data_IF_134644371324
#
_entry.id   IF_134644371324
#
_cell.length_a   1.000
_cell.length_b   1.000
_cell.length_c   1.000
_cell.angle_alpha   90.00
_cell.angle_beta   90.00
_cell.angle_gamma   90.00
#
_symmetry.space_group_name_H-M   'P 1'
#
loop_
_entity.id
_entity.type
_entity.pdbx_description
1 polymer ?
#
# COMPACT_ATOMS: atom_id res chain seq x y z
N UNK A 1 -17.77 -1.25 -21.54
CA UNK A 1 -17.29 -2.85 -21.12
C UNK A 1 -16.50 -2.83 -19.89
N UNK A 2 -17.40 -3.18 -18.84
CA UNK A 2 -16.28 -2.92 -17.56
C UNK A 2 -15.91 -4.27 -17.72
N UNK A 3 -13.92 -4.18 -17.47
CA UNK A 3 -13.37 -5.41 -17.35
C UNK A 3 -13.58 -6.12 -16.29
N UNK A 4 -13.34 -7.67 -16.25
CA UNK A 4 -13.19 -8.39 -15.24
C UNK A 4 -12.29 -7.81 -14.23
N UNK A 5 -12.97 -8.19 -12.79
CA UNK A 5 -12.00 -7.58 -12.15
C UNK A 5 -11.14 -8.86 -11.59
N UNK A 6 -9.79 -8.70 -11.42
CA UNK A 6 -9.23 -9.81 -10.75
C UNK A 6 -9.15 -10.34 -9.98
N UNK A 7 -9.16 -11.85 -9.42
CA UNK A 7 -9.50 -12.94 -8.27
C UNK A 7 -7.89 -12.79 -7.95
N UNK A 8 -7.60 -12.74 -6.62
CA UNK A 8 -6.44 -13.19 -6.21
C UNK A 8 -5.87 -14.46 -5.40
N UNK A 9 -5.36 -15.29 -5.26
CA UNK A 9 -5.58 -16.79 -4.72
C UNK A 9 -4.48 -16.31 -3.79
N UNK A 10 -4.32 -17.54 -2.92
CA UNK A 10 -3.85 -17.31 -1.39
C UNK A 10 -2.16 -16.92 -2.02
N UNK A 11 -1.75 -18.15 -2.86
CA UNK A 11 0.05 -18.12 -3.44
C UNK A 11 0.03 -16.38 -3.91
N UNK A 12 -0.93 -15.72 -4.78
CA UNK A 12 -0.76 -14.45 -5.02
C UNK A 12 -0.97 -13.68 -3.65
N UNK A 13 -1.50 -13.62 -2.53
CA UNK A 13 -0.94 -13.09 -1.60
C UNK A 13 0.22 -12.93 -0.82
N UNK A 14 0.73 -14.38 -0.76
CA UNK A 14 1.62 -15.23 -0.01
C UNK A 14 3.07 -14.39 -0.76
N UNK A 15 2.96 -14.29 -2.35
CA UNK A 15 3.95 -13.55 -2.80
C UNK A 15 4.04 -12.19 -2.35
N UNK A 16 2.89 -11.23 -2.70
CA UNK A 16 2.83 -9.79 -2.41
C UNK A 16 3.16 -9.55 -0.88
N UNK A 17 2.82 -10.38 -0.15
CA UNK A 17 3.47 -10.43 1.32
C UNK A 17 5.11 -10.73 1.93
N UNK A 18 5.41 -11.61 0.93
CA UNK A 18 6.64 -12.03 1.21
C UNK A 18 7.91 -11.01 0.37
N UNK A 19 7.21 -10.06 -0.67
CA UNK A 19 8.13 -8.58 -1.31
C UNK A 19 7.56 -7.85 -0.54
N UNK A 20 6.55 -7.50 0.69
CA UNK A 20 6.49 -6.38 1.11
C UNK A 20 7.33 -5.56 1.97
N UNK A 21 7.48 -4.51 1.93
CA UNK A 21 8.83 -3.88 2.92
C UNK A 21 8.18 -3.14 3.61
N UNK A 22 8.18 -3.84 4.92
CA UNK A 22 7.73 -3.75 6.28
C UNK A 22 8.26 -2.16 6.96
N UNK A 23 7.20 -1.50 7.34
CA UNK A 23 7.27 -0.13 8.33
C UNK A 23 7.13 -0.58 9.95
N UNK A 24 6.79 -1.88 9.83
CA UNK A 24 7.07 -2.05 11.43
C UNK A 24 8.63 -2.00 11.87
N UNK A 25 9.14 -1.37 12.45
CA UNK A 25 10.45 -1.51 13.09
C UNK A 25 10.81 -3.26 13.68
N UNK A 26 9.94 -3.51 14.23
CA UNK A 26 10.11 -5.34 14.86
C UNK A 26 10.36 -6.04 13.31
N UNK A 27 10.07 -5.81 11.95
CA UNK A 27 9.67 -6.64 11.53
C UNK A 27 11.36 -7.04 10.53
N UNK A 28 11.43 -7.94 10.14
CA UNK A 28 13.04 -8.50 9.71
C UNK A 28 12.93 -7.86 8.38
N UNK A 29 11.82 -7.70 7.43
CA UNK A 29 11.22 -6.87 6.61
C UNK A 29 11.47 -5.54 6.58
N UNK A 30 11.32 -4.65 7.63
CA UNK A 30 11.68 -3.13 7.95
C UNK A 30 12.57 -2.58 7.02
N UNK A 31 11.69 -1.75 6.13
CA UNK A 31 12.41 -0.62 5.63
C UNK A 31 12.32 0.93 6.19
N UNK A 32 13.34 1.48 6.13
CA UNK A 32 13.00 2.84 6.77
C UNK A 32 12.19 3.43 6.00
N UNK A 33 11.61 5.01 6.04
CA UNK A 33 10.49 5.74 5.05
C UNK A 33 11.30 6.02 3.94
N UNK A 34 12.02 6.30 4.21
CA UNK A 34 13.43 7.28 3.34
C UNK A 34 14.09 6.51 1.67
N UNK A 35 14.73 5.18 2.86
CA UNK A 35 14.82 4.42 1.53
C UNK A 35 13.88 3.52 1.15
N UNK A 36 12.75 3.39 1.57
CA UNK A 36 11.54 3.03 0.47
C UNK A 36 11.26 3.82 -0.58
N UNK A 37 11.54 4.80 -0.59
CA UNK A 37 11.81 5.94 -2.16
C UNK A 37 13.03 5.58 -2.67
N UNK A 38 14.18 6.16 -1.58
CA UNK A 38 15.58 5.53 -2.55
C UNK A 38 15.51 4.35 -3.31
N UNK A 39 14.82 3.15 -2.77
CA UNK A 39 14.92 2.04 -3.52
C UNK A 39 14.32 1.81 -4.45
N UNK A 40 13.15 2.84 -4.70
CA UNK A 40 12.69 2.63 -5.74
C UNK A 40 12.90 3.80 -7.03
N UNK A 41 13.30 4.96 -6.73
CA UNK A 41 13.95 5.61 -7.71
C UNK A 41 13.20 6.62 -8.40
N UNK A 42 13.75 6.86 -9.65
CA UNK A 42 13.25 7.32 -10.75
C UNK A 42 12.44 8.94 -10.06
N UNK A 43 11.50 9.06 -11.05
CA UNK A 43 10.69 10.72 -10.52
C UNK A 43 9.74 10.19 -9.29
N UNK A 44 9.55 9.39 -8.97
CA UNK A 44 8.92 9.14 -7.03
C UNK A 44 9.52 9.93 -5.73
N UNK A 45 11.49 9.36 -5.95
CA UNK A 45 12.40 9.76 -5.33
C UNK A 45 12.72 11.26 -5.64
N UNK A 46 13.05 11.51 -6.83
CA UNK A 46 13.39 13.10 -7.15
C UNK A 46 11.98 13.52 -6.57
N UNK A 47 10.80 13.33 -6.90
CA UNK A 47 9.99 14.03 -6.09
C UNK A 47 9.58 14.20 -4.62
N UNK A 48 10.31 13.04 -3.69
CA UNK A 48 10.68 13.04 -2.31
C UNK A 48 11.86 13.96 -2.25
N UNK A 49 12.50 13.58 -2.80
CA UNK A 49 13.68 14.59 -2.82
C UNK A 49 13.71 16.06 -2.45
N UNK A 50 12.86 16.59 -3.55
CA UNK A 50 12.14 18.00 -3.70
C UNK A 50 11.51 19.04 -2.53
N UNK A 51 10.51 17.33 -2.19
CA UNK A 51 9.31 17.97 -1.49
C UNK A 51 8.71 17.13 -0.09
N UNK A 52 9.84 15.71 0.34
CA UNK A 52 9.56 15.25 1.62
C UNK A 52 9.95 15.95 2.53
N UNK A 53 10.59 17.23 2.58
CA UNK A 53 11.20 17.50 3.78
C UNK A 53 10.95 19.22 3.57
N UNK A 54 10.21 19.83 4.70
CA UNK A 54 10.65 22.04 4.32
C UNK A 54 11.55 21.64 4.77
N UNK A 55 11.64 22.97 4.91
CA UNK A 55 12.97 23.95 4.75
C UNK A 55 14.02 23.86 5.98
N UNK A 56 13.21 23.30 6.64
CA UNK A 56 13.82 22.99 8.23
C UNK A 56 14.13 22.06 8.75
N UNK A 57 13.80 21.23 7.51
CA UNK A 57 14.41 19.43 7.92
C UNK A 57 12.78 18.62 8.40
N UNK A 58 11.95 19.36 8.50
CA UNK A 58 10.61 18.20 9.01
C UNK A 58 9.90 17.66 7.94
N UNK A 59 10.66 16.40 8.11
CA UNK A 59 9.44 15.33 7.19
C UNK A 59 7.84 16.32 6.89
N UNK A 60 7.69 16.28 5.69
CA UNK A 60 6.36 16.54 5.02
C UNK A 60 5.60 15.43 5.08
N UNK A 61 4.19 15.58 6.08
CA UNK A 61 3.63 14.97 6.00
C UNK A 61 2.29 14.30 4.98
N UNK A 62 2.75 14.55 4.04
CA UNK A 62 2.08 14.02 2.80
C UNK A 62 3.06 13.13 2.51
N UNK A 63 3.94 12.71 2.76
CA UNK A 63 5.36 11.84 2.67
C UNK A 63 5.73 10.81 3.56
N UNK A 64 4.84 11.05 4.70
CA UNK A 64 4.95 10.18 6.07
C UNK A 64 4.42 9.09 5.69
N UNK A 65 3.34 9.08 5.25
CA UNK A 65 2.25 7.96 5.46
C UNK A 65 2.68 6.97 4.15
N UNK A 66 3.41 5.81 4.22
CA UNK A 66 4.37 5.02 2.68
C UNK A 66 3.77 3.52 2.89
N UNK A 67 2.02 3.75 3.34
CA UNK A 67 1.47 2.72 3.19
C UNK A 67 1.14 2.45 1.79
N UNK A 68 0.63 3.04 0.77
CA UNK A 68 0.56 3.09 -0.45
C UNK A 68 1.54 2.68 -1.41
N UNK A 69 2.63 2.98 -1.27
CA UNK A 69 4.07 2.95 -1.52
C UNK A 69 4.44 1.72 -1.81
N UNK A 70 4.47 1.13 -0.07
CA UNK A 70 4.70 -0.19 0.49
C UNK A 70 3.96 -1.09 -0.43
N UNK A 71 2.90 -0.98 -0.91
CA UNK A 71 2.16 -1.48 -1.37
C UNK A 71 2.06 -1.84 -2.76
N UNK A 72 2.29 -1.03 -3.19
CA UNK A 72 2.74 -0.61 -4.39
C UNK A 72 3.85 -1.46 -5.08
N UNK A 73 5.11 -1.17 -4.16
CA UNK A 73 5.93 -1.83 -3.47
C UNK A 73 6.11 -3.70 -4.11
N UNK A 74 5.61 -4.22 -3.00
CA UNK A 74 4.89 -5.50 -2.88
C UNK A 74 4.14 -6.04 -4.45
N UNK A 75 3.20 -5.09 -4.94
CA UNK A 75 2.59 -5.64 -5.75
C UNK A 75 3.62 -5.87 -7.95
N UNK A 76 4.35 -4.85 -7.49
CA UNK A 76 4.74 -4.91 -8.71
C UNK A 76 6.20 -5.87 -8.85
N UNK A 77 7.01 -6.02 -7.39
CA UNK A 77 7.86 -7.05 -7.89
C UNK A 77 6.87 -8.65 -7.59
N UNK A 78 5.53 -8.80 -7.17
CA UNK A 78 4.83 -10.17 -6.85
C UNK A 78 4.35 -10.07 -8.74
N UNK A 79 4.52 -9.57 -9.85
CA UNK A 79 4.00 -9.23 -11.06
C UNK A 79 2.32 -8.76 -11.45
N UNK A 80 1.85 -8.12 -10.41
CA UNK A 80 1.03 -7.18 -10.45
C UNK A 80 0.96 -6.14 -10.73
N UNK A 81 1.90 -5.72 -11.97
CA UNK A 81 2.26 -4.59 -12.03
C UNK A 81 1.34 -3.39 -12.70
N UNK A 82 1.23 -2.34 -11.98
CA UNK A 82 0.87 -1.39 -11.69
C UNK A 82 0.74 -0.08 -12.93
N UNK A 83 -0.13 -0.09 -13.84
CA UNK A 83 -0.03 0.39 -15.16
C UNK A 83 -0.43 2.02 -14.71
N UNK A 84 0.43 3.06 -15.27
CA UNK A 84 0.44 4.15 -15.72
C UNK A 84 -0.79 4.44 -15.61
N UNK A 85 -1.37 5.51 -14.52
CA UNK A 85 -2.63 6.21 -14.51
C UNK A 85 -2.32 7.46 -13.72
N UNK A 86 -3.38 8.43 -13.24
CA UNK A 86 -3.89 8.98 -12.77
C UNK A 86 -3.16 8.57 -10.85
N UNK A 87 -2.22 9.99 -10.86
CA UNK A 87 -1.74 9.55 -9.38
C UNK A 87 -0.28 8.80 -9.38
N UNK A 88 0.17 8.15 -10.17
CA UNK A 88 1.06 7.03 -10.28
C UNK A 88 2.23 8.02 -10.82
N UNK A 89 3.48 7.43 -10.20
CA UNK A 89 4.75 8.19 -10.55
C UNK A 89 5.36 6.84 -10.58
N UNK A 90 6.76 7.47 -11.43
CA UNK A 90 7.33 6.21 -12.09
C UNK A 90 8.44 6.20 -10.80
N UNK A 91 8.83 4.71 -11.26
CA UNK A 91 10.32 4.26 -10.36
C UNK A 91 11.34 4.39 -11.51
N UNK A 92 12.70 4.01 -10.78
CA UNK A 92 14.14 3.81 -11.63
C UNK A 92 13.61 2.99 -12.52
N UNK A 93 13.52 1.49 -12.52
CA UNK A 93 13.08 0.27 -13.07
C UNK A 93 11.58 0.67 -13.94
N UNK A 94 11.38 1.73 -14.45
CA UNK A 94 10.22 2.23 -15.12
C UNK A 94 8.78 1.63 -14.50
N UNK A 95 8.49 0.93 -13.41
CA UNK A 95 7.41 0.85 -12.91
C UNK A 95 6.70 1.71 -12.51
N UNK A 96 5.17 2.04 -11.84
CA UNK A 96 4.60 2.95 -11.53
C UNK A 96 4.25 2.52 -10.54
N UNK A 97 3.87 3.64 -9.29
CA UNK A 97 3.87 3.62 -7.83
C UNK A 97 3.08 4.74 -7.11
N UNK A 98 2.08 4.49 -6.70
CA UNK A 98 1.04 4.94 -6.12
C UNK A 98 1.65 5.29 -4.11
N UNK A 99 1.89 6.49 -3.95
CA UNK A 99 2.45 6.97 -2.64
C UNK A 99 1.29 7.93 -1.83
N UNK A 100 0.18 7.81 -2.70
CA UNK A 100 -1.45 8.63 -2.03
C UNK A 100 -1.95 7.38 -1.69
N UNK A 101 -2.52 7.32 -0.28
CA UNK A 101 -3.60 6.42 -0.17
C UNK A 101 -4.99 6.02 -0.63
N UNK A 102 -5.24 7.17 -0.96
CA UNK A 102 -6.93 7.93 -1.78
C UNK A 102 -6.76 7.60 -2.77
N UNK A 103 -5.52 7.30 -3.59
CA UNK A 103 -5.07 7.14 -5.37
C UNK A 103 -4.96 5.45 -4.98
N UNK A 104 -4.41 4.66 -4.47
CA UNK A 104 -4.34 3.49 -4.19
C UNK A 104 -5.32 2.96 -4.43
N UNK A 105 -6.03 2.80 -3.23
CA UNK A 105 -7.79 2.79 -2.82
C UNK A 105 -8.72 2.68 -3.61
N UNK A 106 -8.62 3.43 -4.43
CA UNK A 106 -9.72 3.50 -5.99
C UNK A 106 -9.19 2.38 -6.91
N UNK A 107 -7.30 2.66 -7.07
CA UNK A 107 -7.14 1.44 -8.06
C UNK A 107 -7.69 -0.09 -7.52
N UNK A 108 -7.22 -0.27 -6.38
CA UNK A 108 -7.40 -1.33 -5.50
C UNK A 108 -8.56 -2.23 -5.60
N UNK A 109 -9.67 -0.93 -5.47
CA UNK A 109 -11.00 -1.24 -5.60
C UNK A 109 -12.01 -1.66 -7.05
N UNK A 110 -11.11 -0.85 -8.86
CA UNK A 110 -11.28 -1.22 -9.62
C UNK A 110 -10.55 -2.60 -9.89
N UNK A 111 -9.89 -3.04 -9.70
CA UNK A 111 -8.45 -4.26 -10.40
C UNK A 111 -8.73 -5.08 -9.41
N UNK A 112 -9.30 -5.64 -8.34
CA UNK A 112 -9.88 -6.81 -7.27
C UNK A 112 -11.26 -6.24 -6.41
N UNK A 113 -11.50 -7.59 -6.52
CA UNK A 113 -12.74 -8.06 -5.89
C UNK A 113 -12.26 -8.00 -3.94
N UNK A 114 -13.21 -6.65 -3.76
CA UNK A 114 -13.00 -6.93 -2.11
C UNK A 114 -14.57 -6.94 -1.26
N UNK A 115 -14.39 -7.76 -0.18
CA UNK A 115 -15.96 -7.47 0.38
C UNK A 115 -15.67 -6.72 1.93
N UNK A 116 -16.65 -5.94 2.64
CA UNK A 116 -16.67 -5.44 3.88
C UNK A 116 -16.46 -6.45 5.03
N UNK A 117 -15.71 -6.22 5.64
CA UNK A 117 -15.67 -7.23 7.14
C UNK A 117 -16.25 -7.28 7.82
N UNK A 118 -17.34 -8.25 8.35
CA UNK A 118 -17.96 -8.09 9.57
C UNK A 118 -17.12 -7.58 10.86
N UNK A 119 -17.67 -7.51 12.01
CA UNK A 119 -17.44 -7.44 13.33
C UNK A 119 -16.61 -8.77 13.97
N UNK A 120 -15.38 -8.87 14.16
CA UNK A 120 -15.04 -10.06 15.25
C UNK A 120 -14.09 -10.97 14.09
N UNK A 121 -14.64 -10.48 12.27
CA UNK A 121 -14.04 -11.32 10.76
C UNK A 121 -12.85 -11.41 11.11
N UNK A 122 -11.84 -12.76 11.51
CA UNK A 122 -10.37 -13.03 11.23
C UNK A 122 -10.27 -12.76 9.90
N UNK A 123 -9.46 -11.69 8.98
CA UNK A 123 -9.10 -12.37 7.91
C UNK A 123 -7.99 -13.03 7.56
N UNK A 124 -7.40 -13.27 7.09
CA UNK A 124 -6.14 -13.95 7.09
C UNK A 124 -5.27 -14.02 5.81
N UNK A 125 -6.19 -14.24 4.55
CA UNK A 125 -4.79 -14.16 3.61
C UNK A 125 -5.60 -13.10 2.17
N UNK A 126 -5.44 -11.46 2.38
CA UNK A 126 -5.86 -10.66 1.93
C UNK A 126 -5.56 -9.41 1.87
N UNK A 127 -5.01 -8.34 0.72
CA UNK A 127 -4.89 -7.27 0.35
C UNK A 127 -6.22 -6.53 1.64
N UNK A 128 -5.92 -5.60 2.59
CA UNK A 128 -6.73 -4.80 2.97
C UNK A 128 -6.82 -3.18 2.84
N UNK A 129 -7.70 -2.96 2.59
CA UNK A 129 -8.03 -1.22 2.67
C UNK A 129 -9.02 -0.84 4.22
N UNK A 130 -8.29 -0.59 5.32
CA UNK A 130 -9.02 0.30 6.20
C UNK A 130 -9.15 1.83 5.82
N UNK A 131 -10.52 2.24 6.16
CA UNK A 131 -11.62 3.19 6.25
C UNK A 131 -12.06 3.90 7.45
N UNK A 132 -12.66 4.93 7.58
CA UNK A 132 -12.73 5.48 9.19
C UNK A 132 -12.09 5.40 10.03
N UNK A 133 -10.59 5.80 9.86
CA UNK A 133 -9.91 5.82 11.26
C UNK A 133 -9.75 6.99 11.95
N UNK A 134 -10.54 7.97 12.20
CA UNK A 134 -10.70 9.18 12.60
C UNK A 134 -9.40 9.85 12.45
N UNK A 135 -8.40 9.91 11.43
CA UNK A 135 -7.27 10.43 10.97
C UNK A 135 -7.61 11.74 9.70
N UNK A 136 -7.24 13.19 10.19
CA UNK A 136 -7.26 14.39 9.53
C UNK A 136 -6.24 14.13 8.60
N UNK A 137 -5.35 13.28 8.32
CA UNK A 137 -3.99 13.41 7.60
C UNK A 137 -3.98 12.05 6.24
N UNK A 138 -4.64 10.81 6.75
CA UNK A 138 -4.88 10.02 5.69
C UNK A 138 -6.64 9.61 6.14
N UNK A 139 -7.17 9.47 4.05
CA UNK A 139 -8.20 8.57 4.14
C UNK A 139 -8.44 7.37 5.33
N UNK A 140 -7.29 6.49 5.51
CA UNK A 140 -7.53 5.33 5.72
C UNK A 140 -5.63 4.89 4.91
N UNK A 141 -5.80 3.14 5.78
CA UNK A 141 -4.32 2.89 5.58
C UNK A 141 -5.19 1.15 4.29
N UNK A 142 -3.49 1.27 3.88
CA UNK A 142 -3.71 -0.65 3.10
C UNK A 142 -2.72 -1.32 3.42
N UNK A 143 -2.73 -2.76 3.42
CA UNK A 143 -1.83 -3.32 4.17
C UNK A 143 -1.86 -4.55 3.36
N UNK A 144 -1.26 -5.71 3.13
CA UNK A 144 -1.40 -7.22 3.05
C UNK A 144 -1.19 -7.57 4.33
N UNK A 145 -2.27 -8.61 4.43
CA UNK A 145 -2.47 -9.74 5.36
C UNK A 145 -1.88 -11.28 5.12
N UNK A 146 -0.99 -12.36 5.68
CA UNK A 146 -0.96 -13.06 5.39
C UNK A 146 -0.72 -14.21 6.61
N UNK A 147 -1.98 -15.13 7.03
CA UNK A 147 -1.70 -16.16 8.14
C UNK A 147 -2.32 -14.97 9.06
N UNK A 148 -3.00 -14.06 8.84
CA UNK A 148 -3.70 -12.37 9.51
C UNK A 148 -2.62 -12.30 10.45
N UNK A 149 -1.24 -11.83 9.91
CA UNK A 149 -0.30 -11.06 10.57
C UNK A 149 -0.49 -10.16 9.39
N UNK A 150 -0.54 -8.77 9.56
CA UNK A 150 0.03 -7.88 8.59
C UNK A 150 1.56 -7.34 7.77
N UNK A 151 1.61 -7.11 7.02
CA UNK A 151 2.78 -6.96 6.44
C UNK A 151 3.31 -5.58 6.81
N UNK A 152 2.71 -4.37 7.60
CA UNK A 152 3.02 -3.12 8.44
C UNK A 152 2.01 -3.47 9.62
N UNK A 153 1.10 -3.35 9.58
CA UNK A 153 0.03 -2.46 10.51
C UNK A 153 -1.15 -3.00 9.92
N UNK A 154 -1.82 -3.43 11.11
CA UNK A 154 -3.24 -3.79 10.88
C UNK A 154 -3.82 -2.59 12.19
N UNK A 155 -4.99 -1.54 12.21
CA UNK A 155 -5.49 -0.06 12.76
C UNK A 155 -6.76 -0.85 13.69
N UNK A 156 -6.49 -1.09 14.25
CA UNK A 156 -8.25 -1.30 15.41
C UNK A 156 -9.00 -0.39 15.57
N UNK A 157 -8.55 0.84 15.29
CA UNK A 157 -9.39 1.97 15.47
C UNK A 157 -10.37 2.61 14.03
N UNK A 158 -9.85 1.49 13.30
CA UNK A 158 -10.24 1.84 11.84
C UNK A 158 -11.93 1.20 11.75
N UNK A 159 -12.86 2.13 11.95
CA UNK A 159 -14.50 1.32 12.47
C UNK A 159 -14.83 0.15 11.02
N UNK A 160 -13.66 0.85 9.62
CA UNK A 160 -14.40 0.01 8.64
C UNK A 160 -13.36 -0.78 7.47
N UNK A 161 -13.51 -2.29 7.34
CA UNK A 161 -12.10 -2.62 6.30
C UNK A 161 -12.76 -3.47 5.24
N UNK A 162 -12.09 -3.40 4.29
CA UNK A 162 -12.58 -4.06 3.04
C UNK A 162 -10.90 -5.69 3.07
N UNK A 163 -11.49 -6.34 2.55
CA UNK A 163 -10.80 -7.54 2.20
C UNK A 163 -10.91 -7.75 0.99
N UNK A 164 -9.46 -8.07 0.42
CA UNK A 164 -9.73 -8.88 -1.37
C UNK A 164 -10.49 -10.36 -0.97
N UNK A 165 -11.59 -10.60 -1.87
CA UNK A 165 -12.07 -11.34 -1.80
C UNK A 165 -11.47 -12.64 -2.99
N UNK A 166 -11.57 -14.08 -2.95
CA UNK A 166 -11.44 -14.88 -3.79
C UNK A 166 -12.26 -14.94 -4.66
#
# INVERSE_FOLDING_TARGET
>A
MIKPKTTLTEADIKKIYDAYPSGDTSDPNFVHRDDVYKNIGGDIYNDYLLHGYDSNGNPNPAYANTCALRLSTALNKSGYTIPKTNGTFSGANKLNYFYKVDKIQVYLSNTYNFSQASLGMQIQNSIIIQKNCGWSDATGHVDVLYGGRAGSHFYQECTTTFYSSK
#
